data_IF_015096755048
#
_entry.id   IF_015096755048
#
_cell.length_a   1.000
_cell.length_b   1.000
_cell.length_c   1.000
_cell.angle_alpha   90.00
_cell.angle_beta   90.00
_cell.angle_gamma   90.00
#
_symmetry.space_group_name_H-M   'P 1'
#
loop_
_entity.id
_entity.type
_entity.pdbx_description
1 polymer ?
#
# COMPACT_ATOMS: atom_id res chain seq x y z
N UNK A 1 -0.98 -3.10 -16.96
CA UNK A 1 -0.95 -2.29 -15.17
C UNK A 1 -2.09 -1.57 -15.45
N UNK A 2 -3.05 -1.03 -14.97
CA UNK A 2 -3.76 0.31 -15.17
C UNK A 2 -4.43 0.37 -13.78
N UNK A 3 -3.97 1.55 -12.85
CA UNK A 3 -4.86 2.30 -11.74
C UNK A 3 -6.10 3.31 -12.07
N UNK A 4 -6.71 3.31 -12.12
CA UNK A 4 -7.67 4.26 -12.00
C UNK A 4 -8.18 4.67 -10.89
N UNK A 5 -8.10 5.42 -10.28
CA UNK A 5 -8.76 6.16 -9.40
C UNK A 5 -8.25 8.04 -9.46
N UNK A 6 -9.53 8.91 -10.26
CA UNK A 6 -9.28 9.94 -10.33
C UNK A 6 -10.15 10.73 -8.77
N UNK A 7 -9.76 11.32 -8.09
CA UNK A 7 -10.23 12.00 -7.58
C UNK A 7 -9.48 13.78 -7.56
N UNK A 8 -10.51 14.27 -7.75
CA UNK A 8 -10.26 16.03 -7.93
C UNK A 8 -9.41 16.51 -7.07
N UNK A 9 -8.43 18.00 -7.39
CA UNK A 9 -7.32 18.01 -6.38
C UNK A 9 -7.79 18.49 -5.47
N UNK A 10 -7.19 19.40 -4.51
CA UNK A 10 -5.45 19.35 -4.65
C UNK A 10 -4.51 19.16 -3.13
N UNK A 11 -3.94 17.94 -3.12
CA UNK A 11 -2.77 17.81 -2.28
C UNK A 11 -1.23 18.53 -2.52
N UNK A 12 -0.94 19.30 -1.87
CA UNK A 12 0.21 20.29 -1.89
C UNK A 12 1.42 19.88 -1.98
N UNK A 13 1.89 20.41 -3.99
CA UNK A 13 3.30 19.41 -4.63
C UNK A 13 3.99 19.65 -3.12
N UNK A 14 4.57 18.47 -2.92
CA UNK A 14 6.55 18.06 -3.06
C UNK A 14 6.84 16.88 -4.04
N UNK A 15 7.77 17.12 -4.61
CA UNK A 15 7.86 16.02 -6.01
C UNK A 15 8.34 15.00 -5.46
N UNK A 16 7.62 13.72 -6.20
CA UNK A 16 8.53 12.57 -6.25
C UNK A 16 8.84 12.69 -7.54
N UNK A 17 10.56 12.21 -7.42
CA UNK A 17 11.32 11.79 -8.63
C UNK A 17 11.73 10.56 -8.25
N UNK A 18 11.55 9.49 -9.03
CA UNK A 18 12.46 8.45 -9.45
C UNK A 18 13.11 8.54 -10.83
N UNK A 19 14.55 8.31 -10.33
CA UNK A 19 15.92 8.39 -10.73
C UNK A 19 16.21 9.34 -10.57
N UNK A 20 17.76 9.39 -9.77
CA UNK A 20 18.86 10.27 -10.17
C UNK A 20 19.46 9.30 -9.94
N UNK A 21 20.30 8.94 -10.98
CA UNK A 21 21.34 8.37 -11.24
C UNK A 21 22.81 9.31 -11.13
N UNK A 22 23.37 9.17 -10.07
CA UNK A 22 24.63 9.49 -10.30
C UNK A 22 25.25 9.91 -8.77
N UNK A 23 26.09 8.94 -8.55
CA UNK A 23 26.75 9.04 -6.68
C UNK A 23 26.11 8.64 -5.17
N UNK A 24 26.91 7.04 -5.41
CA UNK A 24 26.33 7.34 -3.47
C UNK A 24 24.74 7.08 -3.41
N UNK A 25 24.08 5.61 -3.61
CA UNK A 25 22.62 6.15 -4.03
C UNK A 25 22.22 5.64 -2.46
N UNK A 26 21.55 6.90 -1.92
CA UNK A 26 20.25 6.90 -0.69
C UNK A 26 18.63 6.76 -1.84
N UNK A 27 18.72 5.44 -1.77
CA UNK A 27 17.23 5.12 -2.45
C UNK A 27 16.28 5.71 -2.17
N UNK A 28 16.01 6.09 -0.93
CA UNK A 28 14.80 6.66 -0.88
C UNK A 28 15.17 8.08 0.46
N UNK A 29 14.55 9.41 -0.47
CA UNK A 29 14.89 10.67 0.35
C UNK A 29 13.34 10.78 1.21
N UNK A 30 13.28 10.77 2.15
CA UNK A 30 11.73 10.48 2.89
C UNK A 30 11.71 11.88 3.42
N UNK A 31 10.81 13.05 2.52
CA UNK A 31 10.39 14.18 2.89
C UNK A 31 9.64 14.22 3.99
N UNK A 32 9.58 13.26 5.20
CA UNK A 32 8.65 13.67 6.09
C UNK A 32 9.16 14.36 7.35
N UNK A 33 7.95 15.00 8.40
CA UNK A 33 8.98 15.43 9.77
C UNK A 33 9.50 14.44 10.27
N UNK A 34 10.14 14.78 11.31
CA UNK A 34 10.61 13.86 12.31
C UNK A 34 9.04 13.25 12.83
N UNK A 35 9.74 11.95 13.28
CA UNK A 35 8.26 11.09 14.37
C UNK A 35 6.79 10.55 13.07
N UNK A 36 7.50 11.01 11.72
CA UNK A 36 6.07 10.67 10.73
C UNK A 36 6.04 9.17 10.93
N UNK A 37 4.75 9.26 9.92
CA UNK A 37 4.75 7.92 9.57
C UNK A 37 4.31 7.91 8.31
N UNK A 38 4.37 6.30 7.76
CA UNK A 38 4.23 6.21 6.63
C UNK A 38 2.94 4.64 6.95
N UNK A 39 1.96 4.53 5.76
CA UNK A 39 0.82 3.59 5.90
C UNK A 39 0.90 3.29 4.58
N UNK A 40 1.28 1.91 3.68
CA UNK A 40 0.48 1.47 2.71
C UNK A 40 -0.27 0.42 2.60
N UNK A 41 -0.55 0.21 1.22
CA UNK A 41 -1.60 -0.50 1.29
C UNK A 41 -1.10 -1.66 0.37
N UNK A 42 -1.22 -3.50 1.11
CA UNK A 42 -1.44 -4.20 0.78
C UNK A 42 -2.72 -5.09 0.47
N UNK A 43 -2.72 -6.33 0.36
CA UNK A 43 -4.68 -6.97 0.28
C UNK A 43 -4.30 -8.25 0.61
N UNK A 44 -5.38 -9.27 0.83
CA UNK A 44 -5.58 -9.98 1.23
C UNK A 44 -4.90 -12.12 0.59
N UNK A 45 -4.73 -11.26 -0.72
CA UNK A 45 -4.12 -11.84 -2.33
C UNK A 45 -3.00 -12.47 -1.74
N UNK A 46 -1.98 -12.12 -0.91
CA UNK A 46 -0.73 -12.87 -0.42
C UNK A 46 -0.44 -13.56 0.50
N UNK A 47 -1.73 -13.58 1.55
CA UNK A 47 -2.11 -14.46 2.73
C UNK A 47 -3.19 -15.62 1.91
N UNK A 48 -4.50 -14.94 0.98
CA UNK A 48 -5.62 -16.01 1.15
C UNK A 48 -5.67 -16.15 -0.72
N UNK A 49 -4.69 -16.56 -1.88
CA UNK A 49 -4.55 -16.22 -2.83
C UNK A 49 -6.05 -16.92 -3.82
N UNK A 50 -6.11 -16.07 -4.68
CA UNK A 50 -7.68 -16.39 -5.76
C UNK A 50 -6.90 -16.27 -7.53
N UNK A 51 -7.65 -17.45 -8.17
CA UNK A 51 -7.77 -17.15 -9.36
C UNK A 51 -7.38 -15.39 -9.96
N UNK A 52 -6.41 -15.81 -10.92
CA UNK A 52 -5.78 -14.22 -11.51
C UNK A 52 -5.39 -13.03 -10.78
N UNK A 53 -4.78 -14.15 -9.36
CA UNK A 53 -4.70 -12.82 -8.60
C UNK A 53 -3.21 -12.63 -8.03
N UNK A 54 -2.77 -13.94 -9.39
CA UNK A 54 -1.05 -13.97 -8.59
C UNK A 54 -0.50 -12.41 -8.73
N UNK A 55 -0.12 -12.14 -9.82
CA UNK A 55 0.58 -10.50 -9.86
C UNK A 55 0.25 -9.42 -9.13
N UNK A 56 -1.25 -9.69 -8.63
CA UNK A 56 -1.53 -8.89 -7.15
C UNK A 56 -0.82 -9.06 -5.65
N UNK A 57 -0.94 -10.32 -5.70
CA UNK A 57 -0.10 -11.43 -4.89
C UNK A 57 1.00 -11.17 -4.59
N UNK A 58 1.77 -10.89 -5.76
CA UNK A 58 3.53 -10.57 -5.73
C UNK A 58 3.75 -8.97 -4.99
N UNK A 59 2.42 -8.46 -5.85
CA UNK A 59 3.12 -6.96 -5.42
C UNK A 59 2.53 -6.81 -3.80
N UNK A 60 1.73 -7.14 -3.02
CA UNK A 60 0.84 -6.83 -1.72
C UNK A 60 2.30 -7.76 -1.06
N UNK A 61 2.81 -9.11 -1.74
CA UNK A 61 4.12 -9.79 -0.49
C UNK A 61 5.44 -8.65 -0.70
N UNK A 62 5.66 -8.39 -1.84
CA UNK A 62 7.17 -7.29 -1.89
C UNK A 62 7.03 -5.89 -0.98
N UNK A 63 5.27 -5.59 -1.49
CA UNK A 63 5.18 -4.45 -0.17
C UNK A 63 5.51 -4.77 1.16
N UNK A 64 4.65 -5.98 1.90
CA UNK A 64 4.98 -6.58 2.78
C UNK A 64 6.31 -6.70 3.40
N UNK A 65 7.45 -7.37 2.95
CA UNK A 65 8.49 -7.08 2.42
C UNK A 65 9.28 -6.40 3.07
N UNK A 66 9.36 -5.25 2.07
CA UNK A 66 9.74 -3.49 1.99
C UNK A 66 9.33 -3.24 3.29
N UNK A 67 8.07 -3.16 3.53
CA UNK A 67 7.92 -2.35 5.04
C UNK A 67 8.41 -2.96 6.06
N UNK A 68 8.44 -3.90 6.26
CA UNK A 68 9.31 -4.64 7.20
C UNK A 68 10.58 -4.94 7.30
N UNK A 69 11.09 -4.75 6.35
CA UNK A 69 12.57 -4.29 6.28
C UNK A 69 12.99 -2.76 6.44
N UNK A 70 12.12 -2.26 5.60
CA UNK A 70 12.29 -0.65 5.66
C UNK A 70 12.31 -0.10 7.28
N UNK A 71 11.37 -0.91 8.01
CA UNK A 71 10.84 -0.33 9.05
C UNK A 71 11.99 -0.33 10.23
N UNK A 72 13.06 -1.03 10.52
CA UNK A 72 14.29 -0.92 11.01
C UNK A 72 15.21 -0.15 10.78
N UNK A 73 15.25 0.44 9.36
CA UNK A 73 16.28 1.60 8.89
C UNK A 73 15.45 2.84 8.86
N UNK A 74 14.70 3.17 9.01
CA UNK A 74 13.61 4.50 9.40
C UNK A 74 14.65 5.19 10.15
N UNK A 75 15.20 6.60 9.23
CA UNK A 75 15.81 7.69 10.16
C UNK A 75 15.20 8.52 10.90
N UNK A 76 15.22 9.17 12.46
CA UNK A 76 13.95 10.41 12.88
C UNK A 76 12.94 9.93 13.30
N UNK A 77 13.13 8.70 13.84
CA UNK A 77 11.90 8.78 14.59
C UNK A 77 10.70 8.17 13.57
N UNK A 78 10.98 8.05 12.00
CA UNK A 78 9.98 7.53 11.22
C UNK A 78 9.43 6.70 11.46
N UNK A 79 8.50 6.19 10.77
CA UNK A 79 7.51 5.08 11.17
C UNK A 79 6.73 4.44 9.88
N UNK A 80 6.97 3.15 9.68
CA UNK A 80 6.57 2.71 8.23
C UNK A 80 5.90 0.98 8.59
N UNK A 81 4.56 1.29 8.05
CA UNK A 81 3.38 0.09 8.11
C UNK A 81 2.46 -0.29 7.07
N UNK A 82 2.07 -1.30 6.65
CA UNK A 82 1.04 -1.95 5.51
C UNK A 82 -0.34 -2.24 6.34
N UNK A 83 -1.43 -1.87 5.71
CA UNK A 83 -2.80 -2.01 6.06
C UNK A 83 -2.85 -3.40 4.62
N UNK A 84 -3.68 -4.79 5.03
CA UNK A 84 -4.25 -5.81 4.26
C UNK A 84 -5.54 -6.09 4.73
N UNK A 85 -6.09 -4.98 3.48
CA UNK A 85 -7.73 -5.48 3.65
C UNK A 85 -7.77 -6.54 3.38
N UNK A 86 -9.36 -6.91 3.78
CA UNK A 86 -9.96 -8.59 2.76
C UNK A 86 -11.05 -7.69 1.43
N UNK A 87 -11.29 -7.78 0.69
CA UNK A 87 -12.09 -7.43 -0.53
C UNK A 87 -13.24 -6.40 0.32
N UNK A 88 -13.66 -5.43 -0.04
CA UNK A 88 -14.12 -4.37 0.51
C UNK A 88 -15.64 -4.60 0.11
N UNK A 89 -16.53 -4.53 1.07
CA UNK A 89 -18.13 -4.22 0.59
C UNK A 89 -18.31 -3.61 -0.04
N UNK A 90 -17.85 -2.37 -0.23
CA UNK A 90 -18.19 -1.30 -1.28
C UNK A 90 -17.55 -1.51 -3.18
N UNK A 91 -16.89 -2.80 -3.32
CA UNK A 91 -16.02 -2.84 -4.09
C UNK A 91 -16.84 -4.29 -4.82
N UNK A 92 -17.84 -4.98 -3.90
CA UNK A 92 -18.83 -6.21 -4.56
C UNK A 92 -19.00 -6.45 -5.82
N UNK A 93 -19.56 -5.24 -6.17
CA UNK A 93 -20.16 -4.89 -7.24
C UNK A 93 -19.78 -5.40 -8.43
N UNK A 94 -17.96 -4.85 -8.64
CA UNK A 94 -17.16 -5.40 -9.64
C UNK A 94 -16.34 -6.15 -9.11
N UNK A 95 -16.33 -6.62 -8.36
CA UNK A 95 -14.91 -7.60 -7.86
C UNK A 95 -15.20 -8.85 -7.33
N UNK A 96 -16.82 -8.69 -6.81
CA UNK A 96 -17.37 -9.76 -5.87
C UNK A 96 -17.16 -11.43 -6.28
N UNK A 97 -17.14 -11.48 -7.73
CA UNK A 97 -16.89 -12.98 -8.72
C UNK A 97 -15.55 -13.77 -8.69
N UNK A 98 -14.80 -12.66 -8.11
CA UNK A 98 -13.54 -13.11 -7.83
C UNK A 98 -13.07 -13.63 -6.48
N UNK A 99 -14.08 -13.44 -5.43
CA UNK A 99 -13.97 -13.80 -4.10
C UNK A 99 -15.15 -14.42 -3.50
N UNK A 100 -15.61 -15.87 -4.00
CA UNK A 100 -16.23 -16.39 -4.25
C UNK A 100 -15.65 -17.24 -2.60
N UNK A 101 -16.77 -16.81 -1.19
CA UNK A 101 -16.53 -17.69 -0.16
C UNK A 101 -15.85 -16.65 0.74
N UNK A 102 -15.32 -15.37 0.34
CA UNK A 102 -14.87 -14.49 1.26
C UNK A 102 -15.86 -13.34 1.78
N UNK A 103 -15.72 -13.31 3.11
CA UNK A 103 -16.44 -12.33 3.63
C UNK A 103 -15.65 -11.20 3.90
N UNK A 104 -16.27 -9.92 2.93
CA UNK A 104 -16.15 -8.39 2.59
C UNK A 104 -16.43 -7.61 3.70
N UNK A 105 -14.96 -6.63 4.22
CA UNK A 105 -14.80 -5.83 4.99
C UNK A 105 -15.57 -4.50 4.34
N UNK A 106 -16.53 -3.70 5.49
CA UNK A 106 -16.65 -2.18 4.78
C UNK A 106 -15.36 -1.53 5.11
N UNK A 107 -15.19 -0.30 4.05
CA UNK A 107 -14.06 0.17 3.85
C UNK A 107 -13.68 1.30 5.19
N UNK A 108 -14.92 1.65 6.14
CA UNK A 108 -15.08 2.44 7.46
C UNK A 108 -14.34 1.52 8.15
N UNK A 109 -14.15 0.39 8.63
CA UNK A 109 -13.55 -0.89 9.33
C UNK A 109 -11.75 -0.82 8.84
N UNK A 110 -11.90 -0.49 7.73
CA UNK A 110 -10.49 -0.64 7.23
C UNK A 110 -9.49 0.24 7.62
N UNK A 111 -10.29 1.38 7.21
CA UNK A 111 -9.86 3.14 7.31
C UNK A 111 -9.32 2.96 8.83
N UNK A 112 -9.90 2.62 9.78
CA UNK A 112 -9.42 1.95 11.04
C UNK A 112 -8.03 2.17 11.23
N UNK A 113 -7.22 1.22 10.15
CA UNK A 113 -6.01 0.83 10.74
C UNK A 113 -4.78 1.99 9.99
N UNK A 114 -5.32 3.07 9.48
CA UNK A 114 -4.84 3.77 8.25
C UNK A 114 -3.87 4.90 9.32
N UNK A 115 -3.71 4.50 11.07
CA UNK A 115 -3.37 5.66 11.77
C UNK A 115 -1.54 5.93 11.78
#
# INVERSE_FOLDING_TARGET
MVFYYNISRPFSKRSFNVFKQNRGYNIFEISQNDGGSFTLTTGIMMDDPIPQGASAAMANGGVKAFVKSAAIEMPRGIRINSVSPNVLVESLDKYGDFFPGFEAVPAARVALAYK
#
